data_IF_002027709699
#
_entry.id   IF_002027709699
#
_cell.length_a   1.000
_cell.length_b   1.000
_cell.length_c   1.000
_cell.angle_alpha   90.00
_cell.angle_beta   90.00
_cell.angle_gamma   90.00
#
_symmetry.space_group_name_H-M   'P 1'
#
loop_
_entity.id
_entity.type
_entity.pdbx_description
1 polymer ?
#
# COMPACT_ATOMS: atom_id res chain seq x y z
N UNK A 1 10.78 -82.15 33.29
CA UNK A 1 10.70 -80.32 33.44
C UNK A 1 12.04 -80.35 34.20
N UNK A 2 13.05 -79.70 32.89
CA UNK A 2 14.60 -78.94 33.25
C UNK A 2 14.99 -78.70 31.85
N UNK A 3 15.26 -77.46 31.97
CA UNK A 3 15.30 -76.38 30.28
C UNK A 3 16.37 -76.95 29.81
N UNK A 4 16.41 -77.18 28.40
CA UNK A 4 17.61 -76.81 27.38
C UNK A 4 18.11 -75.68 27.45
N UNK A 5 19.11 -75.22 26.90
CA UNK A 5 19.77 -73.82 26.80
C UNK A 5 20.68 -74.22 25.52
N UNK A 6 19.53 -72.94 24.46
CA UNK A 6 20.20 -73.02 23.44
C UNK A 6 21.01 -71.55 23.57
N UNK A 7 22.83 -71.95 23.18
CA UNK A 7 24.12 -71.28 22.71
C UNK A 7 23.58 -69.90 21.90
N UNK A 8 23.65 -68.98 22.26
CA UNK A 8 24.29 -67.23 21.79
C UNK A 8 25.08 -67.40 20.00
N UNK A 9 23.86 -67.43 19.23
CA UNK A 9 25.11 -67.42 17.59
C UNK A 9 25.45 -65.82 17.88
N UNK A 10 26.48 -65.74 17.42
CA UNK A 10 27.24 -63.58 17.40
C UNK A 10 26.39 -63.75 15.61
N UNK A 11 25.40 -62.97 15.58
CA UNK A 11 25.25 -61.93 14.46
C UNK A 11 26.40 -61.32 13.74
N UNK A 12 26.97 -61.08 12.82
CA UNK A 12 28.24 -60.05 12.86
C UNK A 12 27.37 -59.09 11.87
N UNK A 13 27.21 -57.39 12.44
CA UNK A 13 26.15 -56.48 11.69
C UNK A 13 27.88 -56.74 10.81
N UNK A 14 27.49 -56.44 9.79
CA UNK A 14 27.96 -55.82 7.72
C UNK A 14 27.63 -54.26 8.45
N UNK A 15 28.16 -53.22 8.87
CA UNK A 15 28.62 -52.21 8.55
C UNK A 15 28.88 -52.10 7.46
N UNK A 16 27.83 -51.70 6.38
CA UNK A 16 28.35 -50.62 5.10
C UNK A 16 28.50 -49.42 5.60
N UNK A 17 29.96 -49.40 5.71
CA UNK A 17 30.14 -48.14 5.70
C UNK A 17 30.11 -47.33 3.97
N UNK A 18 29.27 -46.55 4.25
CA UNK A 18 29.38 -45.92 3.11
C UNK A 18 30.47 -45.03 3.06
N UNK A 19 31.64 -44.83 2.19
CA UNK A 19 32.79 -44.47 1.94
C UNK A 19 32.38 -43.04 1.01
N UNK A 20 33.16 -41.73 1.56
CA UNK A 20 33.32 -40.66 1.25
C UNK A 20 32.27 -39.74 0.85
N UNK A 21 31.99 -38.77 1.37
CA UNK A 21 31.79 -37.54 1.23
C UNK A 21 32.83 -37.52 0.18
N UNK A 22 31.98 -36.89 -0.78
CA UNK A 22 33.32 -36.36 -2.28
C UNK A 22 33.37 -35.08 -1.94
N UNK A 23 34.74 -34.61 -1.92
CA UNK A 23 35.60 -33.66 -1.59
C UNK A 23 34.78 -32.36 -2.41
N UNK A 24 34.01 -31.89 -1.93
CA UNK A 24 33.77 -30.60 -3.07
C UNK A 24 34.64 -29.68 -2.79
N UNK A 25 35.09 -29.15 -4.25
CA UNK A 25 36.51 -27.92 -4.35
C UNK A 25 36.29 -27.32 -5.23
N UNK A 26 36.54 -25.91 -4.67
CA UNK A 26 36.10 -24.82 -5.55
C UNK A 26 36.87 -24.65 -6.95
N UNK A 27 37.43 -25.66 -7.53
CA UNK A 27 38.20 -25.67 -9.07
C UNK A 27 37.84 -26.96 -9.61
N UNK A 28 36.57 -27.44 -9.37
CA UNK A 28 36.46 -29.03 -10.11
C UNK A 28 35.35 -28.83 -11.14
N UNK A 29 34.47 -27.47 -11.39
CA UNK A 29 33.37 -27.39 -12.50
C UNK A 29 32.77 -27.84 -12.10
N UNK A 30 31.77 -27.88 -10.85
CA UNK A 30 30.43 -28.32 -10.44
C UNK A 30 30.11 -27.62 -9.53
N UNK A 31 29.09 -27.07 -9.70
CA UNK A 31 28.44 -26.14 -8.65
C UNK A 31 28.14 -27.54 -6.97
N UNK A 32 29.23 -27.95 -6.40
CA UNK A 32 28.82 -28.63 -5.29
C UNK A 32 29.11 -27.86 -4.07
N UNK A 33 29.02 -28.95 -2.71
CA UNK A 33 29.23 -28.72 -1.38
C UNK A 33 27.78 -27.36 -0.90
N UNK A 34 28.75 -26.28 -0.77
CA UNK A 34 28.14 -25.38 -0.33
C UNK A 34 28.17 -23.97 -0.98
N UNK A 35 29.08 -24.13 -2.29
CA UNK A 35 29.15 -22.99 -3.49
C UNK A 35 27.94 -22.72 -4.04
N UNK A 36 27.51 -21.31 -4.23
CA UNK A 36 26.68 -20.24 -5.18
C UNK A 36 26.59 -19.83 -6.73
N UNK A 37 27.83 -20.74 -6.88
CA UNK A 37 28.15 -20.77 -8.56
C UNK A 37 28.77 -21.52 -8.89
N UNK A 38 29.41 -22.16 -10.47
CA UNK A 38 30.27 -23.21 -10.23
C UNK A 38 31.71 -23.11 -9.84
N UNK A 39 32.39 -23.57 -8.86
CA UNK A 39 33.58 -23.25 -8.26
C UNK A 39 33.98 -21.84 -7.40
N UNK A 40 33.01 -21.42 -7.17
CA UNK A 40 32.71 -20.15 -5.99
C UNK A 40 31.49 -20.11 -5.34
N UNK A 41 31.30 -18.73 -4.36
CA UNK A 41 30.30 -18.87 -3.16
C UNK A 41 30.49 -20.39 -2.09
N UNK A 42 29.68 -19.62 -0.70
CA UNK A 42 29.95 -20.89 0.29
C UNK A 42 31.32 -20.25 1.01
N UNK A 43 32.18 -21.96 1.23
CA UNK A 43 33.25 -22.12 1.52
C UNK A 43 34.13 -21.41 0.47
N UNK A 44 34.00 -20.80 -0.80
CA UNK A 44 34.96 -20.70 -1.79
C UNK A 44 34.74 -19.14 -2.11
N UNK A 45 36.31 -19.06 -3.27
CA UNK A 45 35.99 -17.14 -3.53
C UNK A 45 34.47 -16.87 -3.81
N UNK A 46 34.18 -15.61 -3.42
CA UNK A 46 33.25 -15.27 -3.84
C UNK A 46 32.83 -14.90 -5.36
N UNK A 47 31.64 -15.70 -6.06
CA UNK A 47 31.72 -15.11 -7.20
C UNK A 47 31.86 -13.84 -7.64
N UNK A 48 32.63 -13.66 -9.00
CA UNK A 48 32.57 -12.25 -9.08
C UNK A 48 31.66 -12.70 -10.45
N UNK A 49 30.71 -11.25 -10.29
CA UNK A 49 29.63 -10.35 -11.63
C UNK A 49 30.60 -9.68 -11.96
N UNK A 50 30.02 -9.80 -13.39
CA UNK A 50 31.14 -8.63 -14.27
C UNK A 50 29.40 -8.38 -15.60
N UNK A 51 28.85 -7.76 -15.42
CA UNK A 51 27.29 -7.41 -16.45
C UNK A 51 26.64 -6.26 -16.17
N UNK A 52 25.29 -6.20 -17.02
CA UNK A 52 24.40 -5.10 -16.81
C UNK A 52 23.51 -5.66 -15.64
N UNK A 53 23.07 -4.91 -14.98
CA UNK A 53 21.38 -4.77 -14.40
C UNK A 53 20.81 -3.75 -14.87
N UNK A 54 19.35 -4.54 -14.96
CA UNK A 54 17.78 -3.50 -14.85
C UNK A 54 17.02 -3.68 -14.40
N UNK A 55 15.93 -2.68 -14.29
CA UNK A 55 15.02 -3.17 -13.42
C UNK A 55 13.78 -1.89 -13.51
N UNK A 56 12.87 -1.95 -13.20
CA UNK A 56 11.63 -1.00 -12.90
C UNK A 56 11.51 -0.39 -11.37
N UNK A 57 11.53 0.95 -11.41
CA UNK A 57 11.26 1.25 -9.75
C UNK A 57 9.74 1.73 -9.51
N UNK A 58 9.03 1.25 -8.94
CA UNK A 58 7.44 1.20 -9.13
C UNK A 58 7.20 0.78 -8.05
N UNK A 59 5.93 2.45 -7.66
CA UNK A 59 5.22 2.48 -6.46
C UNK A 59 3.92 2.42 -7.13
N UNK A 60 3.83 3.95 -7.85
CA UNK A 60 3.20 4.04 -9.47
C UNK A 60 4.47 3.89 -10.28
N UNK A 61 4.91 4.33 -12.08
CA UNK A 61 6.20 4.34 -12.13
C UNK A 61 7.15 5.71 -11.33
N UNK A 62 8.36 5.40 -11.16
CA UNK A 62 9.05 6.35 -11.15
C UNK A 62 9.44 7.61 -11.86
N UNK A 63 9.54 9.05 -11.74
CA UNK A 63 9.81 9.73 -12.78
C UNK A 63 11.01 9.87 -13.20
N UNK A 64 11.16 10.20 -14.98
CA UNK A 64 12.35 10.11 -15.36
C UNK A 64 13.64 11.15 -14.70
N UNK A 65 14.95 11.05 -14.64
CA UNK A 65 15.48 11.60 -13.62
C UNK A 65 15.94 11.11 -11.87
N UNK A 66 15.01 10.47 -11.53
CA UNK A 66 15.21 9.86 -10.19
C UNK A 66 16.17 9.27 -9.85
N UNK A 67 16.65 9.25 -8.64
CA UNK A 67 18.59 8.60 -8.81
C UNK A 67 17.84 6.78 -8.21
N UNK A 68 19.04 5.95 -8.64
CA UNK A 68 19.14 5.10 -9.07
C UNK A 68 20.20 4.60 -8.00
N UNK A 69 20.35 3.71 -6.67
CA UNK A 69 21.72 3.46 -6.27
C UNK A 69 22.04 2.46 -6.04
N UNK A 70 22.82 1.49 -6.52
CA UNK A 70 23.05 -0.35 -6.49
C UNK A 70 24.13 -0.27 -5.56
N UNK A 71 24.45 -0.54 -4.42
CA UNK A 71 25.70 -0.86 -3.14
C UNK A 71 25.55 -2.65 -2.72
N UNK A 72 26.74 -2.68 -3.02
CA UNK A 72 27.20 -3.92 -2.95
C UNK A 72 27.09 -4.41 -1.50
N UNK A 73 26.73 -5.53 -1.38
CA UNK A 73 26.82 -6.26 0.20
C UNK A 73 27.27 -7.39 0.59
N UNK A 74 28.23 -7.75 1.14
CA UNK A 74 28.91 -9.39 1.37
C UNK A 74 27.61 -10.02 1.81
N UNK A 75 27.90 -11.57 2.16
CA UNK A 75 26.95 -12.19 2.55
C UNK A 75 26.17 -12.27 3.86
N UNK A 76 26.66 -11.34 4.78
CA UNK A 76 26.30 -10.66 5.90
C UNK A 76 25.32 -9.55 5.83
N UNK A 77 24.84 -9.46 4.80
CA UNK A 77 24.61 -8.12 4.07
C UNK A 77 25.10 -6.67 4.19
N UNK A 78 26.42 -6.88 4.65
CA UNK A 78 27.06 -5.51 5.30
C UNK A 78 27.58 -4.59 4.02
N UNK A 79 27.78 -3.17 4.14
CA UNK A 79 28.15 -2.87 2.96
C UNK A 79 29.96 -3.20 2.31
N UNK A 80 29.91 -2.95 1.61
CA UNK A 80 30.99 -3.60 1.10
C UNK A 80 31.98 -1.95 0.79
N UNK A 81 31.71 -1.03 0.35
CA UNK A 81 31.93 0.42 -0.24
C UNK A 81 32.27 0.09 -1.84
N UNK A 82 31.36 -1.30 -2.70
CA UNK A 82 31.23 -0.28 -3.75
C UNK A 82 29.80 -0.02 -3.98
N UNK A 83 29.60 0.87 -4.75
CA UNK A 83 28.17 1.54 -5.31
C UNK A 83 28.60 2.14 -6.52
N UNK A 84 27.20 1.96 -7.69
CA UNK A 84 27.02 2.49 -8.73
C UNK A 84 25.30 3.35 -8.35
N UNK A 85 25.76 4.27 -9.23
CA UNK A 85 24.56 5.28 -9.38
C UNK A 85 24.21 5.25 -10.93
N UNK A 86 22.82 5.74 -11.04
CA UNK A 86 22.44 5.39 -12.58
C UNK A 86 21.35 6.65 -12.17
N UNK A 87 20.09 6.71 -13.00
CA UNK A 87 19.06 7.56 -12.90
C UNK A 87 18.00 6.21 -13.63
N UNK A 88 16.80 6.92 -13.32
CA UNK A 88 15.57 6.60 -14.13
C UNK A 88 15.77 6.77 -15.39
N UNK A 89 15.40 6.36 -16.69
CA UNK A 89 15.78 6.75 -17.73
C UNK A 89 14.66 7.20 -18.52
N UNK A 90 13.30 6.69 -18.15
CA UNK A 90 12.18 7.00 -18.87
C UNK A 90 10.93 7.11 -18.02
N UNK A 91 10.05 7.60 -18.00
CA UNK A 91 8.76 7.65 -17.46
C UNK A 91 7.70 6.15 -17.29
N UNK A 92 8.50 5.10 -17.28
CA UNK A 92 8.24 3.79 -16.82
C UNK A 92 8.73 3.30 -15.65
N UNK A 93 9.47 3.87 -15.22
CA UNK A 93 10.46 3.81 -13.99
C UNK A 93 11.27 3.01 -14.56
N UNK A 94 12.17 2.65 -16.08
CA UNK A 94 13.37 1.65 -16.44
C UNK A 94 14.58 2.12 -15.77
N UNK A 95 15.22 1.43 -14.97
CA UNK A 95 17.12 1.75 -15.23
C UNK A 95 17.79 0.81 -15.85
N UNK A 96 18.50 1.45 -15.61
CA UNK A 96 20.16 0.47 -16.23
C UNK A 96 21.29 0.44 -15.85
N UNK A 97 22.20 -0.27 -14.64
CA UNK A 97 23.05 -0.14 -14.79
C UNK A 97 24.47 -0.74 -15.80
N UNK A 98 25.58 -0.35 -16.27
CA UNK A 98 25.92 -0.79 -17.08
C UNK A 98 27.51 -1.29 -16.31
N UNK A 99 28.13 -2.14 -16.63
CA UNK A 99 29.51 -2.73 -16.13
C UNK A 99 29.65 -3.07 -14.96
N UNK A 100 28.85 -3.40 -13.93
CA UNK A 100 29.10 -3.78 -12.75
C UNK A 100 30.31 -5.11 -12.67
N UNK A 101 30.85 -4.64 -11.51
CA UNK A 101 31.92 -5.72 -11.49
C UNK A 101 31.91 -5.65 -10.23
N UNK A 102 31.73 -6.43 -9.52
CA UNK A 102 30.62 -7.27 -8.54
C UNK A 102 31.94 -8.40 -7.79
N UNK A 103 32.24 -8.35 -6.28
CA UNK A 103 32.68 -9.05 -5.29
C UNK A 103 32.19 -9.62 -4.59
N UNK A 104 30.65 -10.14 -4.73
CA UNK A 104 29.10 -10.45 -4.28
C UNK A 104 28.42 -10.35 -4.44
N UNK A 105 27.62 -11.75 -4.09
CA UNK A 105 26.15 -11.80 -5.09
C UNK A 105 24.76 -11.01 -4.89
N UNK A 106 25.30 -10.54 -3.52
CA UNK A 106 24.12 -9.21 -2.84
C UNK A 106 24.65 -7.96 -2.95
N UNK A 107 23.52 -7.31 -3.18
CA UNK A 107 22.86 -5.94 -3.77
C UNK A 107 21.67 -5.37 -3.07
N UNK A 108 22.34 -3.51 -2.63
CA UNK A 108 20.88 -3.24 -2.16
C UNK A 108 20.84 -2.07 -3.26
N UNK A 109 19.27 -2.07 -3.89
CA UNK A 109 19.09 -1.32 -5.23
C UNK A 109 18.35 -0.12 -4.01
N UNK A 110 18.65 1.03 -4.01
CA UNK A 110 17.68 2.26 -3.56
C UNK A 110 17.27 3.20 -4.74
N UNK A 111 16.37 3.28 -4.52
CA UNK A 111 15.79 5.18 -5.40
C UNK A 111 14.60 5.88 -4.66
N UNK A 112 15.28 6.71 -5.39
CA UNK A 112 15.08 8.05 -4.62
C UNK A 112 14.49 9.11 -5.69
N UNK A 113 13.38 9.54 -5.71
CA UNK A 113 12.95 9.97 -6.56
C UNK A 113 10.93 10.39 -6.34
N UNK A 114 10.78 11.07 -7.22
CA UNK A 114 9.29 11.52 -7.55
C UNK A 114 8.74 10.41 -8.40
N UNK A 115 7.13 9.79 -8.23
CA UNK A 115 6.82 9.11 -8.53
C UNK A 115 5.03 9.83 -9.42
N UNK A 116 4.76 8.79 -9.75
CA UNK A 116 3.47 8.82 -10.09
C UNK A 116 2.48 7.93 -9.11
N UNK A 117 1.50 8.93 -8.58
CA UNK A 117 0.76 8.49 -7.47
C UNK A 117 -0.99 8.11 -8.53
N UNK A 118 -0.86 6.82 -9.04
CA UNK A 118 -1.85 6.23 -9.64
C UNK A 118 -3.58 5.98 -8.56
N UNK A 119 -3.35 6.27 -7.26
CA UNK A 119 -5.20 7.34 -6.80
C UNK A 119 -5.34 8.10 -7.13
N UNK A 120 -4.06 9.28 -7.25
CA UNK A 120 -4.26 10.86 -7.56
C UNK A 120 -4.23 11.01 -8.65
N UNK A 121 -3.59 10.11 -9.73
CA UNK A 121 -3.65 10.77 -11.13
C UNK A 121 -2.55 11.59 -11.64
N UNK A 122 -2.06 12.17 -10.49
CA UNK A 122 -0.83 13.18 -10.45
C UNK A 122 0.50 12.43 -10.30
N UNK A 123 1.10 13.20 -10.61
CA UNK A 123 2.70 13.36 -10.14
C UNK A 123 3.02 13.99 -8.37
N UNK A 124 3.90 12.97 -7.92
CA UNK A 124 4.01 13.17 -6.41
C UNK A 124 4.59 14.78 -6.11
N UNK A 125 4.41 15.42 -5.29
CA UNK A 125 4.82 16.79 -4.94
C UNK A 125 6.12 16.56 -3.73
N UNK A 126 6.48 15.35 -3.23
CA UNK A 126 7.79 15.17 -2.83
C UNK A 126 8.22 13.69 -3.27
N UNK A 127 9.47 13.54 -2.95
CA UNK A 127 10.65 12.47 -3.01
C UNK A 127 10.45 11.37 -2.43
N UNK A 128 10.05 10.08 -2.62
CA UNK A 128 10.25 9.50 -1.63
C UNK A 128 11.60 8.04 -1.78
N UNK A 129 11.75 6.97 -1.05
CA UNK A 129 12.54 6.30 -0.55
C UNK A 129 11.99 4.74 -0.84
N UNK A 130 12.52 3.98 -1.98
CA UNK A 130 12.01 2.65 -1.97
C UNK A 130 13.73 1.65 -1.90
N UNK A 131 13.56 0.69 -1.26
CA UNK A 131 14.77 -0.44 -1.58
C UNK A 131 14.49 -1.64 -1.59
N UNK A 132 15.12 -2.24 -2.27
CA UNK A 132 15.09 -3.61 -2.65
C UNK A 132 16.63 -4.29 -2.29
N UNK A 133 16.88 -5.72 -1.68
CA UNK A 133 17.74 -6.79 -1.71
C UNK A 133 17.57 -7.01 -2.42
N UNK A 134 18.50 -7.78 -3.40
CA UNK A 134 18.60 -8.51 -4.28
C UNK A 134 19.72 -9.80 -4.39
N UNK A 135 20.17 -10.89 -4.64
CA UNK A 135 21.18 -11.66 -5.08
C UNK A 135 20.97 -12.05 -6.94
N UNK A 136 22.42 -11.38 -6.92
CA UNK A 136 22.53 -11.57 -8.42
C UNK A 136 23.14 -12.73 -9.48
N UNK A 137 22.80 -13.98 -8.61
CA UNK A 137 22.57 -15.63 -9.41
C UNK A 137 21.29 -15.97 -9.41
N UNK A 138 20.23 -15.04 -8.93
CA UNK A 138 18.83 -15.21 -8.78
C UNK A 138 18.02 -14.78 -9.78
N UNK A 139 18.65 -13.46 -10.06
CA UNK A 139 17.76 -12.18 -11.16
C UNK A 139 18.78 -12.07 -12.19
N UNK A 140 18.04 -11.99 -13.36
CA UNK A 140 18.70 -11.08 -14.24
C UNK A 140 18.38 -9.88 -14.75
N UNK A 141 16.95 -9.35 -14.04
CA UNK A 141 16.68 -8.02 -13.85
C UNK A 141 16.08 -8.02 -12.89
N UNK A 142 16.28 -6.52 -12.23
CA UNK A 142 15.76 -6.28 -10.75
C UNK A 142 15.04 -5.23 -9.86
N UNK A 143 13.59 -5.32 -10.18
CA UNK A 143 12.48 -4.27 -9.91
C UNK A 143 12.63 -3.64 -8.32
N UNK A 144 12.74 -1.97 -8.01
CA UNK A 144 12.08 -2.08 -6.86
C UNK A 144 10.71 -1.37 -6.42
N UNK A 145 10.20 -2.23 -5.59
CA UNK A 145 8.55 -1.87 -5.70
C UNK A 145 8.26 -1.76 -4.07
N UNK A 146 7.26 -1.44 -4.07
CA UNK A 146 6.73 -1.27 -2.52
C UNK A 146 6.65 -2.78 -1.52
N UNK A 147 6.35 -4.02 -2.61
CA UNK A 147 6.82 -5.32 -1.60
C UNK A 147 8.30 -5.38 -1.11
N UNK A 148 9.03 -4.93 -2.23
CA UNK A 148 10.65 -5.24 -2.03
C UNK A 148 11.21 -4.41 -0.75
N UNK A 149 10.72 -3.17 -0.95
CA UNK A 149 10.56 -2.05 0.51
C UNK A 149 10.71 -2.65 2.18
N UNK A 150 9.08 -3.41 1.75
CA UNK A 150 8.63 -3.77 2.74
C UNK A 150 9.33 -5.23 3.77
N UNK A 151 10.03 -5.67 1.97
CA UNK A 151 10.81 -7.32 2.83
C UNK A 151 12.22 -6.74 3.29
N UNK A 152 12.65 -5.69 2.98
CA UNK A 152 13.88 -5.77 3.69
C UNK A 152 14.32 -5.52 5.00
N UNK A 153 13.83 -5.14 5.63
CA UNK A 153 14.33 -5.04 7.03
C UNK A 153 13.88 -6.97 7.45
N UNK A 154 12.98 -7.39 7.37
CA UNK A 154 12.31 -8.65 7.65
C UNK A 154 13.43 -9.74 6.77
N UNK A 155 13.97 -9.60 5.73
CA UNK A 155 15.23 -9.94 5.02
C UNK A 155 16.54 -10.22 6.03
N UNK A 156 16.70 -8.81 6.16
CA UNK A 156 17.43 -8.46 6.99
C UNK A 156 18.01 -9.30 8.33
N UNK A 157 16.31 -9.49 8.78
CA UNK A 157 16.46 -10.08 10.32
C UNK A 157 16.74 -11.29 10.04
N UNK A 158 15.95 -12.14 9.00
CA UNK A 158 15.99 -13.15 9.19
C UNK A 158 17.22 -13.85 8.53
N UNK A 159 17.97 -13.30 7.68
CA UNK A 159 19.58 -13.62 7.51
C UNK A 159 20.18 -13.45 9.06
N UNK A 160 19.80 -12.60 9.90
CA UNK A 160 20.59 -12.72 10.94
C UNK A 160 20.36 -13.86 12.08
N UNK A 161 19.33 -14.37 11.41
CA UNK A 161 18.92 -15.43 12.57
C UNK A 161 19.47 -16.78 11.81
N UNK A 162 20.29 -16.64 10.48
CA UNK A 162 21.01 -17.42 10.06
C UNK A 162 20.26 -18.68 8.90
N UNK A 163 18.78 -17.97 8.49
CA UNK A 163 18.29 -18.42 7.41
C UNK A 163 18.81 -17.94 5.82
N UNK A 164 18.66 -19.19 4.89
CA UNK A 164 19.05 -18.76 3.73
C UNK A 164 18.75 -17.72 3.19
N UNK A 165 19.15 -16.82 1.97
CA UNK A 165 18.80 -15.78 1.54
C UNK A 165 17.80 -16.54 0.15
N UNK A 166 17.32 -17.18 -0.08
CA UNK A 166 15.54 -17.64 -0.78
C UNK A 166 14.78 -17.79 -0.07
N UNK A 167 15.18 -18.90 1.04
CA UNK A 167 14.30 -18.98 2.13
C UNK A 167 13.73 -18.25 2.61
N UNK A 168 14.66 -16.63 3.42
CA UNK A 168 14.52 -15.95 3.97
C UNK A 168 13.63 -14.33 2.89
N UNK A 169 13.69 -14.58 1.59
CA UNK A 169 13.11 -13.82 0.58
C UNK A 169 11.38 -14.17 0.50
N UNK A 170 11.37 -15.62 0.13
CA UNK A 170 9.86 -16.33 0.18
C UNK A 170 8.91 -15.87 1.41
N UNK A 171 9.77 -16.20 2.46
CA UNK A 171 9.18 -16.03 3.73
C UNK A 171 8.39 -14.58 4.23
N UNK A 172 9.94 -13.59 3.80
CA UNK A 172 9.55 -11.84 4.36
C UNK A 172 8.09 -11.56 3.04
N UNK A 173 8.29 -12.31 1.98
CA UNK A 173 7.48 -11.90 0.63
C UNK A 173 5.67 -12.93 0.94
N UNK A 174 5.47 -13.63 1.66
CA UNK A 174 4.49 -14.59 2.58
C UNK A 174 4.02 -13.72 3.51
N UNK A 175 4.98 -13.30 4.46
CA UNK A 175 4.40 -12.63 5.43
C UNK A 175 4.03 -11.08 5.00
N UNK A 176 4.89 -10.56 4.28
CA UNK A 176 3.97 -9.12 4.01
C UNK A 176 2.96 -9.29 2.91
N UNK A 177 3.01 -10.09 2.58
CA UNK A 177 1.37 -10.25 1.52
C UNK A 177 -0.28 -10.76 2.72
N UNK A 178 0.26 -11.40 4.22
CA UNK A 178 -0.50 -11.84 4.70
C UNK A 178 -1.09 -10.51 5.42
N UNK A 179 0.07 -9.31 5.74
CA UNK A 179 -0.74 -7.93 6.52
C UNK A 179 -1.81 -7.39 4.95
N UNK A 180 -1.85 -7.73 4.24
CA UNK A 180 -3.32 -7.37 3.09
C UNK A 180 -4.12 -8.24 3.15
N UNK A 181 -4.16 -9.72 3.87
CA UNK A 181 -4.72 -10.21 3.66
C UNK A 181 -5.14 -11.23 2.02
N UNK A 182 -3.44 -11.00 1.61
CA UNK A 182 -3.18 -11.93 0.65
C UNK A 182 -2.78 -12.91 0.88
N UNK A 183 -3.31 -13.95 0.57
CA UNK A 183 -2.50 -15.78 0.64
C UNK A 183 -1.65 -15.87 -0.94
N UNK A 184 -0.58 -16.09 -0.28
CA UNK A 184 0.64 -16.12 -1.38
C UNK A 184 -0.02 -17.36 -2.47
N UNK A 185 0.11 -16.56 -3.84
CA UNK A 185 -0.65 -17.52 -4.93
C UNK A 185 0.34 -18.60 -5.33
N UNK A 186 0.43 -19.97 -5.39
CA UNK A 186 0.82 -20.98 -6.17
C UNK A 186 1.51 -20.59 -7.36
N UNK A 187 3.14 -20.47 -7.34
CA UNK A 187 3.76 -19.98 -8.23
C UNK A 187 3.80 -18.65 -8.72
N UNK A 188 3.71 -17.51 -7.95
CA UNK A 188 3.95 -15.69 -7.69
C UNK A 188 5.00 -16.09 -7.39
N UNK A 189 5.71 -15.24 -8.42
CA UNK A 189 7.29 -14.89 -8.57
C UNK A 189 7.90 -13.93 -7.96
N UNK A 190 9.37 -13.82 -7.16
CA UNK A 190 9.62 -12.99 -5.91
C UNK A 190 9.43 -11.68 -6.64
N UNK A 191 8.81 -10.54 -5.26
CA UNK A 191 8.62 -9.16 -5.36
C UNK A 191 9.32 -8.20 -6.48
N UNK A 192 10.46 -8.79 -6.47
CA UNK A 192 11.28 -8.11 -7.55
C UNK A 192 11.78 -8.49 -8.86
N UNK A 193 10.53 -9.44 -9.60
CA UNK A 193 10.24 -9.90 -10.77
C UNK A 193 8.68 -9.37 -11.12
N UNK A 194 7.95 -8.85 -10.23
CA UNK A 194 6.83 -7.77 -10.42
C UNK A 194 6.60 -6.69 -10.67
N UNK A 195 5.53 -6.47 -11.76
CA UNK A 195 5.74 -5.56 -12.92
C UNK A 195 4.47 -4.86 -12.87
N UNK A 196 3.70 -3.52 -12.95
CA UNK A 196 2.33 -2.88 -12.46
C UNK A 196 1.92 -2.87 -14.25
N UNK A 197 2.98 -2.72 -14.95
CA UNK A 197 3.14 -2.63 -16.66
C UNK A 197 1.88 -4.05 -16.82
N UNK A 198 2.16 -4.99 -16.58
CA UNK A 198 1.86 -6.08 -16.66
C UNK A 198 0.53 -6.75 -16.88
N UNK A 199 -0.09 -7.62 -16.98
CA UNK A 199 -1.50 -8.33 -16.41
C UNK A 199 -1.61 -9.98 -15.75
N UNK A 200 -0.85 -9.89 -15.41
CA UNK A 200 -0.42 -11.40 -14.34
C UNK A 200 -0.82 -11.11 -12.87
N UNK A 201 -1.22 -11.75 -12.56
CA UNK A 201 -2.18 -11.95 -11.28
C UNK A 201 -1.06 -11.36 -9.96
N UNK A 202 0.30 -11.36 -10.25
CA UNK A 202 1.37 -11.04 -9.47
C UNK A 202 1.34 -9.04 -9.42
N UNK A 203 1.21 -8.47 -10.69
CA UNK A 203 0.92 -7.08 -10.96
C UNK A 203 -0.50 -6.33 -10.37
N UNK A 204 -1.43 -7.36 -10.67
CA UNK A 204 -2.42 -6.98 -9.46
C UNK A 204 -2.05 -6.68 -8.47
N UNK A 205 -1.50 -7.72 -7.92
CA UNK A 205 -1.59 -7.67 -5.84
C UNK A 205 -0.30 -6.78 -6.07
N UNK A 206 0.50 -6.20 -6.49
CA UNK A 206 1.14 -5.21 -6.29
C UNK A 206 0.32 -3.84 -6.91
N UNK A 207 -0.14 -3.74 -7.35
CA UNK A 207 -1.36 -2.51 -7.66
C UNK A 207 -1.84 -2.86 -6.79
N UNK A 208 -2.57 -3.48 -5.98
CA UNK A 208 -3.39 -3.38 -4.71
C UNK A 208 -2.81 -2.86 -3.82
N UNK A 209 -1.30 -3.58 -3.38
CA UNK A 209 -0.67 -3.15 -2.34
C UNK A 209 -0.46 -2.08 -1.86
N UNK A 210 0.01 -1.27 -3.06
CA UNK A 210 0.63 -0.06 -3.74
C UNK A 210 -0.61 0.85 -3.64
N UNK A 211 -1.65 0.72 -3.68
CA UNK A 211 -2.80 1.92 -3.81
C UNK A 211 -3.12 1.54 -2.28
N UNK A 212 -3.39 0.17 -1.61
CA UNK A 212 -3.63 0.52 -0.05
C UNK A 212 -2.75 1.45 0.77
N UNK A 213 -1.47 1.30 0.79
CA UNK A 213 -0.41 1.55 1.65
C UNK A 213 -0.42 3.33 0.49
N UNK A 214 -0.72 3.74 -0.40
CA UNK A 214 -1.18 5.19 -1.07
C UNK A 214 -1.90 5.90 -0.19
N UNK A 215 -2.93 5.09 -0.89
CA UNK A 215 -4.61 5.73 -0.01
C UNK A 215 -4.59 7.01 -0.74
N UNK A 216 -4.93 8.14 -0.07
CA UNK A 216 -5.01 10.05 -0.26
C UNK A 216 -3.93 10.70 0.95
N UNK A 217 -3.41 9.98 1.16
CA UNK A 217 -2.08 10.52 2.15
C UNK A 217 -1.22 11.36 1.46
N UNK A 218 -0.56 12.35 2.13
CA UNK A 218 0.83 12.77 1.63
C UNK A 218 1.86 11.72 1.68
N UNK A 219 3.04 12.01 0.49
CA UNK A 219 3.96 11.37 0.42
C UNK A 219 4.92 11.37 2.05
N UNK A 220 4.58 12.59 2.49
CA UNK A 220 5.36 12.31 3.95
C UNK A 220 4.84 11.14 4.96
N UNK A 221 3.00 11.31 5.01
CA UNK A 221 2.63 10.11 5.92
C UNK A 221 2.53 8.86 5.00
N UNK A 222 2.80 8.82 3.72
CA UNK A 222 3.08 7.52 3.17
C UNK A 222 4.26 6.75 3.57
N UNK A 223 5.11 7.62 3.79
CA UNK A 223 6.87 7.41 4.04
C UNK A 223 6.94 7.10 5.79
N UNK A 224 6.24 7.56 6.33
CA UNK A 224 6.12 7.73 7.77
C UNK A 224 5.26 5.95 7.86
N UNK A 225 4.47 5.93 7.31
CA UNK A 225 3.53 4.66 7.47
C UNK A 225 4.61 3.46 6.82
N UNK A 226 5.22 3.28 6.18
CA UNK A 226 5.95 2.15 5.60
C UNK A 226 7.21 2.13 6.27
N UNK A 227 7.66 3.19 6.99
CA UNK A 227 8.90 3.05 8.01
C UNK A 227 8.17 2.32 9.17
N UNK A 228 7.22 2.65 9.78
CA UNK A 228 6.45 2.29 11.40
C UNK A 228 5.91 0.43 10.61
N UNK A 229 5.46 0.43 9.59
CA UNK A 229 5.19 -1.14 8.96
C UNK A 229 6.71 -1.88 9.56
N UNK A 230 8.03 -1.43 8.27
CA UNK A 230 9.02 -1.83 8.35
C UNK A 230 9.12 -2.21 9.98
N UNK A 231 9.04 -1.61 10.63
CA UNK A 231 9.26 -1.71 12.09
C UNK A 231 8.78 -2.68 12.99
N UNK A 232 7.78 -2.36 12.86
CA UNK A 232 6.51 -3.56 13.05
C UNK A 232 6.80 -4.75 13.11
N UNK A 233 6.78 -4.97 11.62
CA UNK A 233 6.75 -6.50 11.24
C UNK A 233 8.53 -7.14 11.33
N UNK A 234 9.68 -6.08 11.56
CA UNK A 234 10.63 -6.77 11.20
C UNK A 234 11.03 -8.22 12.01
N UNK A 235 10.59 -8.61 13.47
CA UNK A 235 10.87 -9.45 14.15
C UNK A 235 10.66 -10.59 13.95
N UNK A 236 8.97 -10.35 13.92
CA UNK A 236 8.06 -11.59 13.49
C UNK A 236 7.31 -12.04 12.59
N UNK A 237 7.31 -10.64 11.44
CA UNK A 237 6.41 -10.29 10.19
C UNK A 237 5.27 -10.26 9.95
N UNK A 238 4.93 -9.93 11.26
CA UNK A 238 3.34 -9.57 11.80
C UNK A 238 3.18 -8.10 11.95
N UNK A 239 2.20 -7.40 11.34
CA UNK A 239 1.77 -6.20 11.76
C UNK A 239 0.72 -6.49 12.42
N UNK A 240 1.33 -5.88 14.48
CA UNK A 240 0.50 -6.16 15.22
C UNK A 240 -0.04 -4.38 15.84
N UNK A 241 0.35 -3.75 15.27
CA UNK A 241 0.27 -1.74 15.74
C UNK A 241 -1.23 -1.69 15.58
N UNK A 242 -2.12 -1.94 16.13
CA UNK A 242 -4.11 -1.48 15.53
C UNK A 242 -3.92 -0.19 14.93
N UNK A 243 -3.55 1.05 15.44
CA UNK A 243 -2.93 2.37 14.60
C UNK A 243 -2.96 2.36 13.40
N UNK A 244 -1.45 1.69 13.13
CA UNK A 244 -1.17 1.16 11.45
C UNK A 244 -2.31 1.02 11.08
N UNK A 245 -2.62 -0.44 11.34
CA UNK A 245 -3.49 -1.24 10.65
C UNK A 245 -5.02 -0.43 10.21
N UNK A 246 -5.51 0.33 11.72
CA UNK A 246 -6.53 1.15 11.38
C UNK A 246 -6.36 1.96 10.39
N UNK A 247 -5.46 2.61 10.22
CA UNK A 247 -5.09 3.95 9.11
C UNK A 247 -5.40 3.23 8.09
N UNK A 248 -4.53 2.13 7.74
CA UNK A 248 -4.40 1.41 5.97
C UNK A 248 -5.96 0.91 5.61
N UNK A 249 -6.94 0.73 7.26
CA UNK A 249 -8.01 0.56 6.59
C UNK A 249 -9.13 1.63 6.07
N UNK A 250 -8.81 2.54 7.00
CA UNK A 250 -9.48 3.94 7.00
C UNK A 250 -9.33 4.54 5.57
N UNK A 251 -7.93 4.71 4.62
CA UNK A 251 -7.73 4.81 3.89
C UNK A 251 -8.10 3.73 2.36
N UNK A 252 -8.40 2.82 2.26
CA UNK A 252 -8.35 1.75 2.21
C UNK A 252 -10.10 1.60 1.03
N UNK A 253 -10.69 2.44 2.63
CA UNK A 253 -12.79 1.98 2.28
C UNK A 253 -12.59 3.32 1.48
N UNK A 254 -11.59 4.80 0.71
CA UNK A 254 -11.96 5.74 0.09
C UNK A 254 -11.24 5.61 -1.61
N UNK A 255 -10.26 4.06 -1.68
CA UNK A 255 -10.27 3.79 -2.63
C UNK A 255 -11.25 3.29 -3.82
N UNK A 256 -10.88 4.31 -5.00
CA UNK A 256 -11.47 3.90 -5.98
C UNK A 256 -10.58 3.00 -7.16
N UNK A 257 -10.80 1.64 -7.28
CA UNK A 257 -10.00 1.27 -7.98
C UNK A 257 -10.76 1.16 -9.70
N UNK A 258 -11.68 1.58 -10.28
CA UNK A 258 -11.98 2.04 -11.28
C UNK A 258 -10.96 3.25 -12.22
N UNK A 259 -10.90 4.47 -11.10
CA UNK A 259 -9.72 5.68 -11.45
C UNK A 259 -8.93 5.21 -11.12
N UNK A 260 -8.22 4.66 -10.43
CA UNK A 260 -6.64 4.22 -10.53
C UNK A 260 -6.70 3.40 -11.80
N UNK A 261 -7.52 2.45 -11.98
CA UNK A 261 -7.01 1.49 -13.31
C UNK A 261 -7.26 2.85 -14.71
N UNK A 262 -8.01 3.47 -14.89
CA UNK A 262 -8.12 4.75 -15.66
C UNK A 262 -6.59 5.65 -15.51
N UNK A 263 -6.05 5.98 -14.26
CA UNK A 263 -5.24 6.99 -14.25
C UNK A 263 -3.95 5.93 -14.72
N UNK A 264 -3.58 4.47 -14.08
CA UNK A 264 -2.25 3.51 -14.77
C UNK A 264 -2.56 3.87 -16.41
N UNK A 265 -3.56 3.54 -16.57
CA UNK A 265 -3.66 3.23 -18.44
C UNK A 265 -3.31 4.20 -19.08
N UNK A 266 -4.00 5.39 -18.30
CA UNK A 266 -4.04 6.81 -18.88
C UNK A 266 -2.42 7.30 -19.14
N UNK A 267 -1.58 7.06 -18.17
CA UNK A 267 0.08 7.26 -17.90
C UNK A 267 0.71 6.39 -18.76
N UNK A 268 0.63 5.55 -18.77
CA UNK A 268 1.54 4.13 -20.04
C UNK A 268 1.38 4.85 -21.52
N UNK A 269 -0.16 5.40 -21.73
CA UNK A 269 -0.46 5.86 -23.05
C UNK A 269 -0.06 6.97 -23.65
N UNK A 270 -0.16 8.13 -22.39
CA UNK A 270 0.08 9.02 -22.96
C UNK A 270 2.40 8.85 -22.73
N UNK A 271 2.57 7.85 -22.33
CA UNK A 271 4.05 7.54 -22.30
C UNK A 271 4.47 6.36 -23.30
N UNK A 272 3.89 6.36 -24.66
CA UNK A 272 3.33 5.82 -25.82
C UNK A 272 3.89 3.83 -25.21
N UNK A 273 2.68 3.75 -24.38
CA UNK A 273 2.85 2.12 -23.83
C UNK A 273 1.48 1.86 -23.65
N UNK A 274 0.77 0.84 -24.39
CA UNK A 274 -0.70 0.55 -23.78
C UNK A 274 -0.79 -0.80 -22.97
N UNK A 275 -1.04 -0.82 -21.96
CA UNK A 275 -1.44 -1.57 -20.96
C UNK A 275 -2.54 -2.11 -20.84
N UNK A 276 -2.68 -2.97 -20.05
CA UNK A 276 -3.73 -3.88 -19.84
C UNK A 276 -4.25 -3.83 -18.34
N UNK A 277 -4.25 -3.14 -17.43
CA UNK A 277 -4.27 -3.01 -16.15
C UNK A 277 -4.70 -4.26 -15.73
N UNK A 278 -4.45 -5.50 -14.66
CA UNK A 278 -5.13 -6.51 -14.14
C UNK A 278 -6.37 -6.06 -13.30
N UNK A 279 -7.68 -6.74 -13.37
CA UNK A 279 -8.25 -6.56 -12.04
C UNK A 279 -7.39 -6.95 -10.31
N UNK A 280 -7.60 -5.95 -9.53
CA UNK A 280 -7.08 -6.00 -8.59
C UNK A 280 -8.01 -5.61 -7.23
N UNK A 281 -8.94 -5.09 -7.59
CA UNK A 281 -10.02 -4.86 -6.36
C UNK A 281 -10.31 -5.75 -5.97
N UNK A 282 -10.41 -6.85 -6.04
CA UNK A 282 -10.93 -8.01 -5.33
C UNK A 282 -9.79 -8.17 -4.05
N UNK A 283 -8.50 -8.17 -4.21
CA UNK A 283 -7.71 -7.83 -3.31
C UNK A 283 -7.72 -6.69 -2.26
N UNK A 284 -8.14 -5.50 -2.70
CA UNK A 284 -8.91 -4.80 -1.25
C UNK A 284 -10.02 -5.00 -0.94
N UNK A 285 -10.61 -5.26 -1.62
CA UNK A 285 -12.62 -6.19 -1.23
C UNK A 285 -12.35 -6.52 -0.07
N UNK A 286 -11.15 -8.36 -0.22
CA UNK A 286 -10.94 -8.98 0.68
C UNK A 286 -9.95 -8.23 1.97
N UNK A 287 -8.72 -7.54 1.95
CA UNK A 287 -8.91 -6.68 2.51
C UNK A 287 -9.11 -5.86 3.83
N UNK A 288 -10.65 -5.10 3.03
CA UNK A 288 -11.51 -4.32 3.55
C UNK A 288 -12.55 -5.71 4.65
N UNK A 289 -12.78 -7.16 4.06
CA UNK A 289 -13.52 -7.79 4.76
C UNK A 289 -13.24 -8.25 5.74
N UNK A 290 -11.87 -8.78 5.53
CA UNK A 290 -10.93 -9.58 6.38
C UNK A 290 -10.02 -9.51 7.44
N UNK A 291 -9.60 -8.15 7.40
CA UNK A 291 -9.08 -8.08 8.15
C UNK A 291 -9.28 -7.55 9.52
N UNK A 292 -8.07 -7.42 10.71
CA UNK A 292 -9.29 -8.35 12.10
C UNK A 292 -9.14 -6.34 12.66
N UNK A 293 -7.97 -5.62 11.89
CA UNK A 293 -8.31 -3.86 11.91
C UNK A 293 -9.43 -3.58 12.35
N UNK A 294 -9.42 -2.35 13.02
CA UNK A 294 -11.11 -1.79 13.02
C UNK A 294 -10.33 -0.57 12.99
N UNK A 295 -11.01 0.66 12.25
CA UNK A 295 -10.78 2.00 12.65
C UNK A 295 -11.52 2.46 13.65
N UNK A 296 -11.28 3.56 14.34
CA UNK A 296 -12.29 4.04 15.16
C UNK A 296 -12.56 5.65 14.36
N UNK A 297 -13.19 6.40 15.11
CA UNK A 297 -13.43 7.33 14.26
C UNK A 297 -12.36 8.52 14.46
N UNK A 298 -11.48 8.37 15.62
CA UNK A 298 -10.27 8.77 15.40
C UNK A 298 -9.29 8.89 14.09
N UNK A 299 -9.44 7.61 13.96
CA UNK A 299 -8.35 7.08 12.54
C UNK A 299 -9.36 7.71 11.14
N UNK A 300 -10.32 8.28 11.23
CA UNK A 300 -11.20 8.12 10.03
C UNK A 300 -10.59 9.54 9.40
N UNK A 301 -10.20 9.55 7.95
CA UNK A 301 -9.51 10.53 7.07
C UNK A 301 -10.55 12.04 7.34
N UNK A 302 -11.28 11.97 7.61
CA UNK A 302 -12.64 13.19 7.70
C UNK A 302 -13.16 13.17 9.03
N UNK A 303 -12.66 14.11 9.63
CA UNK A 303 -12.87 14.37 11.10
C UNK A 303 -13.75 15.23 10.64
N UNK A 304 -15.27 14.99 11.78
CA UNK A 304 -16.46 15.53 11.91
C UNK A 304 -16.90 16.04 13.48
N UNK A 305 -16.07 17.28 14.18
CA UNK A 305 -16.30 17.82 15.22
C UNK A 305 -17.43 18.24 15.90
N UNK A 306 -18.14 16.96 16.98
CA UNK A 306 -19.38 17.50 17.57
C UNK A 306 -20.21 19.22 17.59
N UNK A 307 -19.45 19.93 17.45
CA UNK A 307 -19.63 21.21 17.09
C UNK A 307 -18.78 22.31 16.37
N UNK A 308 -19.31 22.86 15.31
CA UNK A 308 -18.74 23.81 14.79
C UNK A 308 -18.84 25.37 15.12
N UNK A 309 -18.39 26.23 14.14
CA UNK A 309 -18.78 27.58 14.55
C UNK A 309 -20.01 28.25 14.82
N UNK A 310 -21.41 27.04 14.10
CA UNK A 310 -22.16 27.48 14.10
C UNK A 310 -23.24 27.16 14.85
N UNK A 311 -23.06 26.14 15.80
CA UNK A 311 -23.40 25.19 16.92
C UNK A 311 -23.89 23.58 16.65
N UNK A 312 -24.19 22.89 16.83
CA UNK A 312 -24.36 21.26 16.57
C UNK A 312 -23.82 20.98 14.98
N UNK A 313 -22.92 20.16 14.89
CA UNK A 313 -22.69 19.69 13.64
C UNK A 313 -23.51 18.62 13.25
N UNK A 314 -24.30 18.58 12.25
CA UNK A 314 -25.26 17.71 11.50
C UNK A 314 -24.12 16.52 10.97
N UNK A 315 -22.76 16.80 11.09
CA UNK A 315 -22.13 15.81 9.90
C UNK A 315 -21.60 15.08 11.55
N UNK A 316 -21.74 14.76 12.73
CA UNK A 316 -21.25 14.09 13.40
C UNK A 316 -21.49 13.19 14.44
N UNK A 317 -22.74 12.82 12.77
CA UNK A 317 -23.42 11.66 13.55
C UNK A 317 -24.65 10.87 12.31
N UNK A 318 -25.44 10.02 12.46
CA UNK A 318 -26.18 9.44 11.83
C UNK A 318 -28.07 9.85 12.00
N UNK A 319 -28.33 11.03 12.61
CA UNK A 319 -29.59 11.50 12.84
C UNK A 319 -29.85 12.46 13.99
N UNK A 320 -30.56 13.30 13.52
CA UNK A 320 -30.46 14.72 14.55
C UNK A 320 -32.04 15.13 14.48
N UNK A 321 -32.34 15.68 15.15
CA UNK A 321 -33.83 16.27 15.91
C UNK A 321 -33.51 18.01 15.79
N UNK A 322 -33.80 18.34 14.53
CA UNK A 322 -33.62 19.91 14.33
C UNK A 322 -34.91 20.53 14.31
N UNK A 323 -35.08 22.04 14.67
CA UNK A 323 -35.88 22.75 14.59
C UNK A 323 -35.88 24.03 14.37
N UNK A 324 -36.90 24.34 13.26
CA UNK A 324 -37.09 25.87 12.91
C UNK A 324 -36.54 27.47 13.09
N UNK A 325 -35.70 27.75 12.87
CA UNK A 325 -35.05 29.17 13.09
C UNK A 325 -33.93 28.51 14.06
N UNK A 326 -33.91 27.59 14.61
CA UNK A 326 -32.09 27.35 14.94
C UNK A 326 -31.17 27.13 13.99
N UNK A 327 -30.17 26.83 14.24
CA UNK A 327 -28.73 27.37 13.66
C UNK A 327 -27.92 26.04 14.16
N UNK A 328 -27.63 25.11 12.70
CA UNK A 328 -26.07 24.32 13.02
C UNK A 328 -25.38 24.43 11.82
N UNK A 329 -24.46 23.25 12.08
CA UNK A 329 -22.50 23.52 11.40
C UNK A 329 -22.86 22.13 10.73
N UNK A 330 -22.31 22.22 9.38
CA UNK A 330 -21.98 21.46 8.51
C UNK A 330 -20.54 21.69 8.77
N UNK A 331 -20.10 21.11 9.63
CA UNK A 331 -18.39 21.07 10.03
C UNK A 331 -17.39 20.24 9.26
N UNK A 332 -16.21 20.25 8.95
CA UNK A 332 -15.52 18.88 8.95
C UNK A 332 -14.37 19.38 8.41
N UNK A 333 -13.15 18.76 9.26
CA UNK A 333 -11.71 18.82 8.82
C UNK A 333 -11.10 17.58 8.49
N UNK A 334 -10.04 17.91 7.51
CA UNK A 334 -9.25 17.36 6.87
C UNK A 334 -7.83 17.39 5.94
N UNK A 335 -7.11 16.71 5.74
CA UNK A 335 -6.18 17.11 4.85
C UNK A 335 -5.44 15.96 3.98
N UNK A 336 -5.87 15.59 2.67
CA UNK A 336 -6.28 14.14 2.18
C UNK A 336 -5.83 15.28 0.51
N UNK A 337 -5.42 14.28 -0.22
CA UNK A 337 -4.56 14.49 -1.35
C UNK A 337 -5.70 13.99 -2.22
N UNK A 338 -6.05 14.64 -3.16
CA UNK A 338 -7.01 14.26 -4.27
C UNK A 338 -8.13 13.65 -3.88
N UNK A 339 -8.58 13.91 -2.73
CA UNK A 339 -9.91 13.36 -2.02
C UNK A 339 -10.25 15.05 -1.90
N UNK A 340 -12.36 14.41 -1.88
CA UNK A 340 -13.39 15.65 -1.95
C UNK A 340 -14.14 14.98 -1.07
N UNK A 341 -14.92 15.84 -0.45
CA UNK A 341 -16.11 15.78 0.70
C UNK A 341 -17.23 16.27 -0.44
N UNK A 342 -18.21 15.21 -0.73
CA UNK A 342 -19.64 16.01 -1.68
C UNK A 342 -20.79 15.64 -0.39
N UNK A 343 -21.61 16.30 -0.06
CA UNK A 343 -23.10 16.31 0.58
C UNK A 343 -23.87 16.88 -0.56
N UNK A 344 -25.02 15.90 -0.65
CA UNK A 344 -26.69 16.18 -1.16
C UNK A 344 -27.37 16.13 0.00
N UNK A 345 -27.81 17.56 0.10
CA UNK A 345 -28.92 17.40 1.03
C UNK A 345 -30.06 17.63 0.10
N UNK A 346 -31.01 16.75 0.46
CA UNK A 346 -32.14 16.40 -0.20
C UNK A 346 -33.75 16.46 0.55
N UNK A 347 -34.79 16.15 -0.23
CA UNK A 347 -35.88 15.95 0.78
C UNK A 347 -36.13 17.74 1.37
N UNK A 348 -37.57 17.26 2.37
CA UNK A 348 -38.45 18.16 3.10
C UNK A 348 -39.91 18.02 2.47
N UNK A 349 -40.86 18.84 2.56
CA UNK A 349 -41.95 19.11 2.22
C UNK A 349 -41.79 19.43 0.37
N UNK A 350 -43.17 18.80 -0.32
CA UNK A 350 -43.32 19.44 -1.58
C UNK A 350 -43.94 20.73 -1.80
N UNK A 351 -44.45 21.14 -0.87
CA UNK A 351 -44.84 22.55 -1.07
C UNK A 351 -43.85 23.68 -0.18
N UNK A 352 -42.78 23.11 0.14
CA UNK A 352 -41.65 24.20 1.22
C UNK A 352 -40.67 24.72 -0.30
N UNK A 353 -40.84 25.81 -0.60
CA UNK A 353 -40.48 26.73 -1.15
C UNK A 353 -38.91 27.50 -0.57
N UNK A 354 -38.09 26.26 -0.52
CA UNK A 354 -36.89 26.15 0.31
C UNK A 354 -36.99 25.73 1.70
N UNK A 355 -36.62 24.44 1.66
CA UNK A 355 -36.55 23.64 3.29
C UNK A 355 -35.60 24.15 4.26
N UNK A 356 -34.56 24.56 3.47
CA UNK A 356 -33.78 24.94 4.70
C UNK A 356 -33.01 26.33 3.82
N UNK A 357 -32.38 27.38 4.48
CA UNK A 357 -31.65 28.43 4.09
C UNK A 357 -30.21 28.35 4.64
N UNK A 358 -29.04 28.44 3.85
CA UNK A 358 -27.78 28.97 4.47
C UNK A 358 -27.70 30.00 4.61
N UNK A 359 -26.37 30.66 5.46
CA UNK A 359 -26.12 31.72 5.77
C UNK A 359 -24.70 31.80 5.47
N UNK A 360 -24.51 32.57 4.20
CA UNK A 360 -22.89 32.86 3.63
C UNK A 360 -22.83 34.60 4.54
N UNK A 361 -22.29 33.92 5.74
CA UNK A 361 -21.59 34.84 6.69
C UNK A 361 -20.26 35.28 6.43
N UNK A 362 -19.85 36.40 6.95
CA UNK A 362 -18.22 36.81 6.96
C UNK A 362 -17.18 36.06 7.54
N UNK A 363 -17.32 34.74 7.63
CA UNK A 363 -16.28 33.37 8.48
C UNK A 363 -15.47 33.02 7.36
N UNK A 364 -15.05 31.97 7.80
CA UNK A 364 -14.20 31.01 6.87
C UNK A 364 -15.53 30.02 6.54
N UNK A 365 -15.44 29.59 5.16
CA UNK A 365 -16.32 29.02 4.55
C UNK A 365 -15.22 28.11 3.45
N UNK A 366 -15.40 26.86 4.13
CA UNK A 366 -14.03 25.76 2.89
C UNK A 366 -15.07 25.41 2.35
N UNK A 367 -16.35 25.80 2.13
CA UNK A 367 -17.76 24.84 1.28
C UNK A 367 -18.10 25.40 -0.13
N UNK A 368 -17.65 24.79 -1.22
CA UNK A 368 -18.45 25.42 -2.37
C UNK A 368 -20.14 24.92 -2.19
N UNK A 369 -20.72 26.03 -2.98
CA UNK A 369 -22.08 25.53 -2.69
C UNK A 369 -22.95 25.49 -3.97
N UNK A 370 -23.69 24.86 -4.05
CA UNK A 370 -24.31 24.44 -5.37
C UNK A 370 -25.67 25.59 -4.84
N UNK A 371 -26.43 25.55 -6.19
CA UNK A 371 -27.74 26.39 -5.99
C UNK A 371 -29.11 25.36 -5.52
N UNK A 372 -29.74 25.85 -4.47
CA UNK A 372 -31.09 24.56 -4.16
C UNK A 372 -31.80 24.94 -5.71
N UNK A 373 -32.16 23.40 -5.95
CA UNK A 373 -33.13 23.13 -6.95
C UNK A 373 -34.55 22.96 -6.27
N UNK A 374 -35.09 24.14 -7.01
CA UNK A 374 -36.62 24.08 -6.07
C UNK A 374 -37.38 22.40 -6.50
N UNK A 375 -37.23 22.12 -7.67
CA UNK A 375 -38.05 21.07 -8.13
C UNK A 375 -37.96 19.51 -7.79
N UNK A 376 -36.24 19.42 -7.32
CA UNK A 376 -35.99 18.16 -6.68
C UNK A 376 -35.24 18.19 -4.77
N UNK A 377 -36.40 19.98 -4.44
CA UNK A 377 -35.18 20.16 -3.39
C UNK A 377 -33.90 19.37 -3.02
N UNK A 378 -33.34 19.54 -3.85
CA UNK A 378 -31.39 19.48 -3.70
C UNK A 378 -30.96 19.92 -3.95
N UNK A 379 -29.36 20.30 -2.82
CA UNK A 379 -28.69 21.23 -3.00
C UNK A 379 -27.41 20.34 -2.25
N UNK A 380 -26.37 20.59 -3.63
CA UNK A 380 -24.97 20.43 -3.64
C UNK A 380 -24.07 21.05 -2.48
N UNK A 381 -23.00 20.36 -1.64
CA UNK A 381 -21.88 21.06 -0.94
C UNK A 381 -21.08 20.61 -1.29
N UNK A 382 -19.41 20.98 -1.78
CA UNK A 382 -18.37 20.45 -2.22
C UNK A 382 -17.52 20.78 -1.09
N UNK A 383 -16.08 20.32 -0.82
CA UNK A 383 -14.97 20.72 -0.17
C UNK A 383 -13.74 20.26 -0.64
N UNK A 384 -12.58 20.34 -0.84
CA UNK A 384 -11.56 19.71 -1.20
C UNK A 384 -10.07 19.25 -0.62
N UNK A 385 -9.87 20.32 1.26
CA UNK A 385 -9.34 19.75 1.83
C UNK A 385 -9.56 21.29 3.10
N UNK A 386 -8.75 20.88 4.05
CA UNK A 386 -9.22 21.65 5.15
C UNK A 386 -10.21 21.75 5.98
N UNK A 387 -10.05 22.59 7.10
CA UNK A 387 -11.45 23.32 8.18
C UNK A 387 -12.50 23.65 6.92
N UNK A 388 -13.65 23.23 6.84
CA UNK A 388 -14.89 23.24 6.03
C UNK A 388 -16.06 23.47 6.94
N UNK A 389 -17.06 24.90 7.64
CA UNK A 389 -18.32 24.41 8.57
C UNK A 389 -18.79 25.96 7.72
N UNK A 390 -20.24 25.70 7.46
CA UNK A 390 -21.25 26.31 6.88
C UNK A 390 -22.40 26.11 7.56
N UNK A 391 -23.12 27.72 7.94
CA UNK A 391 -24.59 27.86 8.57
C UNK A 391 -25.32 27.17 7.95
N UNK A 392 -26.32 25.99 8.59
CA UNK A 392 -27.63 25.94 8.36
C UNK A 392 -28.77 26.45 8.78
N UNK A 393 -29.90 26.39 8.79
CA UNK A 393 -30.67 26.81 9.24
C UNK A 393 -31.90 25.98 8.79
N UNK A 394 -32.89 25.14 9.44
CA UNK A 394 -34.55 24.73 8.72
C UNK A 394 -35.08 25.88 8.85
N UNK A 395 -36.29 26.40 7.59
CA UNK A 395 -36.91 27.21 7.46
C UNK A 395 -38.28 26.93 8.55
N UNK A 396 -39.11 27.90 8.52
CA UNK A 396 -40.91 27.40 8.93
C UNK A 396 -41.57 27.08 7.90
N UNK A 397 -41.03 26.67 6.65
CA UNK A 397 -41.91 26.29 5.67
C UNK A 397 -41.81 24.52 5.88
N UNK A 398 -41.45 23.70 6.78
CA UNK A 398 -41.51 22.86 6.33
C UNK A 398 -41.97 21.95 7.59
N UNK A 399 -42.64 20.84 7.84
CA UNK A 399 -44.03 20.49 8.52
C UNK A 399 -42.95 19.93 9.67
N UNK A 400 -43.48 19.61 11.38
CA UNK A 400 -43.09 19.05 12.48
C UNK A 400 -43.40 17.24 11.73
N UNK A 401 -41.91 16.51 12.51
CA UNK A 401 -42.25 15.21 11.62
C UNK A 401 -41.47 14.72 10.26
N UNK A 402 -41.71 16.15 9.25
CA UNK A 402 -40.75 15.90 8.23
C UNK A 402 -39.36 15.92 8.66
N UNK A 403 -38.94 15.04 7.22
CA UNK A 403 -37.34 14.62 7.05
C UNK A 403 -36.53 15.06 6.01
N UNK A 404 -35.17 15.77 6.60
CA UNK A 404 -34.27 16.34 5.80
C UNK A 404 -33.37 14.59 5.75
N UNK A 405 -32.51 14.45 4.52
CA UNK A 405 -31.83 13.43 4.29
C UNK A 405 -30.41 14.02 3.68
N UNK A 406 -29.15 14.34 4.63
CA UNK A 406 -27.79 14.34 4.23
C UNK A 406 -27.39 12.98 3.54
N UNK A 407 -27.09 13.13 2.07
CA UNK A 407 -26.08 12.06 2.07
C UNK A 407 -24.67 12.51 1.45
N UNK A 408 -23.53 11.73 2.68
CA UNK A 408 -22.22 11.97 2.36
C UNK A 408 -21.76 11.25 1.45
N UNK A 409 -20.73 11.69 0.66
CA UNK A 409 -19.66 11.12 -0.60
C UNK A 409 -18.31 11.49 -0.04
N UNK A 410 -17.77 10.67 0.62
CA UNK A 410 -16.04 10.93 0.95
C UNK A 410 -15.33 9.75 0.01
N UNK A 411 -14.44 10.97 -0.54
CA UNK A 411 -13.65 10.64 -1.59
C UNK A 411 -14.10 10.80 -3.43
N UNK A 412 -13.96 10.21 -3.92
CA UNK A 412 -14.31 10.31 -5.18
C UNK A 412 -15.40 9.37 -5.87
N UNK A 413 -16.06 8.68 -4.61
CA UNK A 413 -17.15 8.03 -4.77
C UNK A 413 -18.64 8.47 -5.56
N UNK A 414 -19.10 7.47 -6.32
CA UNK A 414 -20.42 7.68 -6.73
C UNK A 414 -21.97 7.31 -5.74
N UNK A 415 -21.46 6.78 -5.10
CA UNK A 415 -22.35 6.14 -3.90
C UNK A 415 -21.91 6.55 -2.84
N UNK A 416 -23.00 7.16 -1.64
CA UNK A 416 -23.05 7.26 -0.61
C UNK A 416 -22.34 6.69 0.61
N UNK A 417 -21.35 7.56 1.14
CA UNK A 417 -20.37 6.40 2.38
C UNK A 417 -21.58 6.75 3.59
N UNK A 418 -22.04 7.37 3.82
CA UNK A 418 -23.20 7.42 4.92
C UNK A 418 -24.58 8.56 4.47
N UNK A 419 -25.47 8.13 5.66
CA UNK A 419 -26.74 8.79 4.81
C UNK A 419 -27.24 9.34 6.86
N UNK A 420 -27.53 10.75 6.86
CA UNK A 420 -27.52 11.49 7.85
C UNK A 420 -29.23 12.21 8.28
N UNK A 421 -30.21 11.59 8.73
CA UNK A 421 -31.51 11.91 8.76
C UNK A 421 -31.61 13.08 9.91
N UNK A 422 -32.35 14.19 9.27
CA UNK A 422 -32.93 14.89 10.03
C UNK A 422 -33.92 15.03 10.38
N UNK A 423 -34.55 14.97 11.13
CA UNK A 423 -36.00 14.74 11.90
C UNK A 423 -36.38 16.67 12.16
N UNK A 424 -37.59 16.89 11.62
CA UNK A 424 -38.34 18.40 12.09
C UNK A 424 -38.78 18.07 13.34
N UNK A 425 -38.39 18.81 14.67
CA UNK A 425 -38.71 18.94 15.62
C UNK A 425 -39.73 20.36 16.14
N UNK A 426 -40.68 20.19 17.15
CA UNK A 426 -41.25 21.26 17.24
C UNK A 426 -39.89 22.38 17.95
#
# INVERSE_FOLDING_TARGET
>A
MLRKIPTIGFIALLLLSCSKDDDATCNDGKQNGNETGIDCGGDCTPCSFDGNLDGLAQKGPFLNGSSVTYSELNASLGLTGRTFVTQILDNTGYFQLDNLSLESDFGNIRVDGFYFNEVCGTNSESQITLNSIVNMNDVSSANVNVLTHLEKGRVEYLLDQGSAYAVAKAQAQEEVLSIFEIQLPDGLPSSENLNIANSEEGDAILIAVSSILQGHRSEADFSLLMADILSDIREDGVLDNQSIGADLIAHATLLDTAAIKENLEAWYSDNDMNIDVPFFGNYISDFLANSAFTPSEEDHPYEYPENGMNGVNLLSGNSFDVKRDDYYSLAVEFELNCAELKLILKGGDANCNGCWFITLGTGYQGWDVGSYNESTEIQTFTTSSGYSDIKLSITDYIDTGDVIEIEVYEGSGSIPTRTIQLTVVD
#
